data_IF_790627362511
#
_entry.id   IF_790627362511
#
_cell.length_a   1.000
_cell.length_b   1.000
_cell.length_c   1.000
_cell.angle_alpha   90.00
_cell.angle_beta   90.00
_cell.angle_gamma   90.00
#
_symmetry.space_group_name_H-M   'P 1'
#
loop_
_entity.id
_entity.type
_entity.pdbx_description
1 polymer ?
#
# COMPACT_ATOMS: atom_id res chain seq x y z
N UNK A 1 -53.90 -49.33 16.27
CA UNK A 1 -53.18 -47.90 16.81
C UNK A 1 -51.77 -47.66 15.84
N UNK A 2 -51.53 -46.26 15.66
CA UNK A 2 -49.79 -45.91 15.11
C UNK A 2 -49.34 -47.03 14.65
N UNK A 3 -48.66 -46.18 13.44
CA UNK A 3 -48.47 -45.34 12.24
C UNK A 3 -47.98 -45.87 11.09
N UNK A 4 -48.30 -44.84 9.77
CA UNK A 4 -47.51 -44.92 8.85
C UNK A 4 -46.41 -44.91 8.33
N UNK A 5 -45.71 -44.92 7.24
CA UNK A 5 -46.61 -44.55 5.75
C UNK A 5 -45.22 -45.42 4.47
N UNK A 6 -45.65 -45.67 3.51
CA UNK A 6 -44.88 -45.70 1.97
C UNK A 6 -43.90 -44.67 1.66
N UNK A 7 -43.61 -44.75 0.41
CA UNK A 7 -43.69 -45.15 -0.76
C UNK A 7 -42.44 -45.38 -1.68
N UNK A 8 -41.87 -46.63 -2.29
CA UNK A 8 -41.66 -47.11 -3.48
C UNK A 8 -40.40 -45.67 -4.95
N UNK A 9 -39.81 -46.41 -5.72
CA UNK A 9 -39.05 -45.93 -6.67
C UNK A 9 -40.07 -46.07 -8.01
N UNK A 10 -40.19 -45.21 -8.69
CA UNK A 10 -40.23 -45.17 -10.22
C UNK A 10 -39.59 -44.15 -11.12
N UNK A 11 -38.79 -44.40 -11.83
CA UNK A 11 -38.19 -43.41 -13.21
C UNK A 11 -38.79 -43.35 -14.19
N UNK A 12 -39.02 -42.44 -14.81
CA UNK A 12 -39.72 -41.90 -15.99
C UNK A 12 -39.42 -40.59 -16.85
N UNK A 13 -39.20 -40.93 -18.68
CA UNK A 13 -38.48 -40.24 -19.41
C UNK A 13 -39.31 -40.06 -20.40
N UNK A 14 -39.96 -38.78 -21.14
CA UNK A 14 -39.26 -37.59 -20.97
C UNK A 14 -40.48 -36.54 -21.83
N UNK A 15 -40.17 -34.87 -21.83
CA UNK A 15 -40.99 -34.38 -22.57
C UNK A 15 -40.43 -32.77 -22.33
N UNK A 16 -40.38 -32.45 -23.39
CA UNK A 16 -39.93 -31.00 -23.50
C UNK A 16 -40.90 -29.73 -23.34
N UNK A 17 -40.66 -28.86 -22.72
CA UNK A 17 -41.39 -27.67 -22.13
C UNK A 17 -40.92 -26.74 -21.37
N UNK A 18 -40.10 -25.34 -21.86
CA UNK A 18 -39.53 -24.25 -20.41
C UNK A 18 -39.26 -24.96 -19.25
N UNK A 19 -38.12 -25.87 -18.61
CA UNK A 19 -37.86 -25.73 -17.74
C UNK A 19 -36.63 -24.33 -17.58
N UNK A 20 -37.12 -23.39 -16.88
CA UNK A 20 -36.60 -22.38 -16.01
C UNK A 20 -35.55 -23.20 -15.27
N UNK A 21 -34.29 -23.38 -15.92
CA UNK A 21 -33.15 -23.84 -15.09
C UNK A 21 -33.51 -23.29 -13.45
N UNK A 22 -33.90 -24.19 -12.59
CA UNK A 22 -33.96 -23.65 -10.79
C UNK A 22 -32.15 -23.39 -10.92
N UNK A 23 -31.76 -21.92 -10.23
CA UNK A 23 -30.31 -21.68 -10.13
C UNK A 23 -29.86 -22.87 -9.74
N UNK A 24 -28.58 -23.60 -10.15
CA UNK A 24 -27.54 -24.41 -9.27
C UNK A 24 -26.87 -23.45 -8.40
N UNK A 25 -26.73 -23.70 -7.11
CA UNK A 25 -25.85 -22.42 -6.20
C UNK A 25 -24.73 -23.63 -5.68
N UNK A 26 -23.77 -22.64 -6.62
CA UNK A 26 -22.55 -22.68 -6.72
C UNK A 26 -21.72 -23.11 -8.07
N UNK A 27 -21.83 -21.81 -8.88
CA UNK A 27 -20.42 -21.18 -9.32
C UNK A 27 -20.98 -19.86 -9.94
N UNK A 28 -21.06 -19.01 -8.86
CA UNK A 28 -20.39 -17.37 -9.23
C UNK A 28 -18.91 -17.48 -9.09
N UNK A 29 -18.36 -17.48 -9.64
CA UNK A 29 -16.63 -17.13 -10.16
C UNK A 29 -16.34 -15.99 -9.58
N UNK A 30 -17.07 -15.03 -8.76
CA UNK A 30 -16.53 -13.82 -8.17
C UNK A 30 -15.06 -14.02 -8.11
N UNK A 31 -14.36 -13.55 -8.90
CA UNK A 31 -13.06 -12.96 -9.00
C UNK A 31 -12.78 -12.15 -7.18
N UNK A 32 -12.88 -13.14 -6.24
CA UNK A 32 -12.71 -12.59 -4.88
C UNK A 32 -11.33 -11.40 -5.06
N UNK A 33 -11.62 -10.19 -4.75
CA UNK A 33 -10.52 -8.95 -4.67
C UNK A 33 -10.70 -8.35 -4.40
N UNK A 34 -10.01 -7.83 -3.59
CA UNK A 34 -9.76 -6.26 -2.54
C UNK A 34 -8.69 -5.46 -3.14
N UNK A 35 -9.36 -4.17 -3.24
CA UNK A 35 -8.79 -2.89 -3.31
C UNK A 35 -7.97 -2.33 -2.14
N UNK A 36 -6.63 -2.20 -2.35
CA UNK A 36 -5.23 -2.42 -1.28
C UNK A 36 -4.90 -1.05 -1.51
N UNK A 37 -4.50 -0.38 0.13
CA UNK A 37 -3.55 1.26 -0.18
C UNK A 37 -2.48 0.50 1.28
N UNK A 38 -0.99 0.75 0.21
CA UNK A 38 0.48 0.76 1.37
C UNK A 38 0.31 1.67 1.79
N UNK A 39 0.87 0.89 3.00
CA UNK A 39 1.54 2.22 3.84
C UNK A 39 3.45 1.76 3.70
N UNK A 40 4.36 2.69 3.53
CA UNK A 40 5.26 2.06 3.05
C UNK A 40 6.75 3.03 4.04
N UNK A 41 7.34 2.53 4.66
CA UNK A 41 8.86 2.96 5.85
C UNK A 41 9.90 2.41 4.58
N UNK A 42 10.15 3.33 3.44
CA UNK A 42 11.08 3.09 2.46
C UNK A 42 12.40 3.10 3.11
N UNK A 43 12.77 3.62 3.92
CA UNK A 43 13.79 3.86 4.89
C UNK A 43 13.78 4.13 6.43
N UNK A 44 15.11 4.10 7.08
CA UNK A 44 14.53 4.06 8.70
C UNK A 44 14.61 5.61 8.50
N UNK A 45 13.82 5.94 9.94
CA UNK A 45 13.58 7.51 9.83
C UNK A 45 12.12 8.30 8.91
N UNK A 46 11.66 7.02 8.16
CA UNK A 46 10.30 7.70 7.17
C UNK A 46 9.11 7.13 7.77
N UNK A 47 8.07 7.19 6.95
CA UNK A 47 6.79 7.96 6.93
C UNK A 47 6.46 6.88 7.84
N UNK A 48 6.36 5.61 8.38
CA UNK A 48 5.84 5.01 9.68
C UNK A 48 6.30 5.41 10.90
N UNK A 49 7.66 5.66 10.91
CA UNK A 49 8.46 5.88 11.87
C UNK A 49 8.07 7.86 12.04
N UNK A 50 8.08 8.32 11.29
CA UNK A 50 7.81 9.58 11.84
C UNK A 50 6.40 9.84 11.55
N UNK A 51 5.37 9.13 11.46
CA UNK A 51 3.92 9.17 11.91
C UNK A 51 4.02 8.22 13.45
N UNK A 52 4.67 7.45 14.17
CA UNK A 52 4.31 7.00 15.01
C UNK A 52 5.56 7.84 16.17
N UNK A 53 6.26 8.35 15.60
CA UNK A 53 6.99 9.92 16.34
C UNK A 53 5.41 11.10 16.43
N UNK A 54 4.96 11.32 15.94
CA UNK A 54 3.83 12.18 15.40
C UNK A 54 2.53 11.44 16.45
N UNK A 55 2.61 10.38 17.37
CA UNK A 55 1.83 10.28 17.91
C UNK A 55 0.68 8.73 17.34
N UNK A 56 1.29 8.45 16.22
CA UNK A 56 -0.03 7.60 15.49
C UNK A 56 0.72 6.09 15.93
N UNK A 57 1.55 5.87 16.76
CA UNK A 57 2.00 4.35 16.75
C UNK A 57 1.25 3.51 17.45
N UNK A 58 0.49 3.73 18.15
CA UNK A 58 -0.73 3.56 19.09
C UNK A 58 -2.08 3.56 18.61
N UNK A 59 -2.32 4.14 17.21
CA UNK A 59 -3.33 3.82 16.49
C UNK A 59 -3.60 2.50 15.81
N UNK A 60 -4.81 2.22 15.38
CA UNK A 60 -4.57 0.78 14.24
C UNK A 60 -4.61 1.06 12.79
N UNK A 61 -3.96 0.39 11.75
CA UNK A 61 -3.87 0.71 10.42
C UNK A 61 -5.19 1.30 10.07
N UNK A 62 -6.09 0.99 10.27
CA UNK A 62 -7.70 2.26 9.77
C UNK A 62 -7.75 3.23 10.69
N UNK A 63 -7.44 3.53 12.08
CA UNK A 63 -7.25 5.00 12.50
C UNK A 63 -6.22 6.09 11.76
N UNK A 64 -4.87 5.13 11.34
CA UNK A 64 -4.12 5.75 10.84
C UNK A 64 -4.65 6.25 9.48
N UNK A 65 -5.02 6.01 8.67
CA UNK A 65 -5.50 5.86 7.32
C UNK A 65 -6.70 7.08 7.45
N UNK A 66 -7.27 6.84 8.41
CA UNK A 66 -8.63 8.14 8.43
C UNK A 66 -8.10 9.44 9.01
N UNK A 67 -6.65 9.49 9.45
CA UNK A 67 -6.13 10.88 10.16
C UNK A 67 -5.47 11.02 8.60
N UNK A 68 -4.45 10.25 7.42
CA UNK A 68 -4.19 10.29 5.83
C UNK A 68 -4.87 11.08 5.25
N UNK A 69 -6.51 10.60 5.15
CA UNK A 69 -7.55 10.33 4.12
C UNK A 69 -7.66 12.13 3.86
N UNK A 70 -8.12 12.98 5.04
CA UNK A 70 -8.00 14.30 4.35
C UNK A 70 -6.70 15.03 3.85
N UNK A 71 -5.90 14.43 4.10
CA UNK A 71 -3.73 15.06 3.35
C UNK A 71 -4.11 14.25 2.19
N UNK A 72 -4.28 13.07 1.62
CA UNK A 72 -4.17 12.27 1.07
C UNK A 72 -4.32 12.46 -0.68
N UNK A 73 -4.90 13.94 -1.12
CA UNK A 73 -5.35 14.28 -1.79
C UNK A 73 -6.56 13.25 -2.98
N UNK A 74 -7.05 12.10 -2.46
CA UNK A 74 -7.77 11.77 -2.80
C UNK A 74 -7.32 10.21 -3.32
N UNK A 75 -5.83 10.27 -3.24
CA UNK A 75 -5.12 8.65 -3.07
C UNK A 75 -5.71 7.57 -1.77
N UNK A 76 -6.56 8.22 -0.72
CA UNK A 76 -7.41 7.09 0.36
C UNK A 76 -8.71 7.57 -0.06
N UNK A 77 -9.49 6.65 -0.92
CA UNK A 77 -10.71 6.59 -1.52
C UNK A 77 -11.97 6.86 -0.31
N UNK A 78 -12.59 7.49 -0.36
CA UNK A 78 -14.23 7.79 0.73
C UNK A 78 -15.02 6.27 0.49
N UNK A 79 -14.32 5.71 -0.54
CA UNK A 79 -15.67 3.95 -0.66
C UNK A 79 -14.52 3.27 -0.71
N UNK A 80 -13.52 3.46 -0.25
CA UNK A 80 -12.67 2.36 0.21
C UNK A 80 -12.51 2.34 1.58
N UNK A 81 -12.29 3.68 2.10
CA UNK A 81 -12.44 4.05 4.11
C UNK A 81 -13.37 3.32 4.26
N UNK A 82 -15.11 3.66 3.65
CA UNK A 82 -16.20 2.90 3.56
C UNK A 82 -16.04 1.08 3.88
N UNK A 83 -16.18 0.87 2.88
CA UNK A 83 -15.54 -0.33 2.90
C UNK A 83 -15.09 -0.99 4.27
N UNK A 84 -13.38 -0.26 4.34
CA UNK A 84 -12.65 -0.92 5.37
C UNK A 84 -13.25 -0.69 6.79
N UNK A 85 -14.09 0.68 6.92
CA UNK A 85 -15.02 0.56 8.11
C UNK A 85 -16.28 -0.62 8.43
N UNK A 86 -16.81 -1.09 7.24
CA UNK A 86 -17.76 -2.38 7.52
C UNK A 86 -17.24 -3.54 7.62
N UNK A 87 -15.81 -3.88 7.38
CA UNK A 87 -15.02 -4.83 7.54
C UNK A 87 -15.07 -5.30 9.32
N UNK A 88 -15.17 -7.03 9.35
CA UNK A 88 -15.30 -6.95 11.03
C UNK A 88 -14.15 -6.16 11.88
N UNK A 89 -14.83 -6.21 12.92
CA UNK A 89 -14.58 -4.81 14.20
C UNK A 89 -12.92 -5.65 14.89
N UNK A 90 -12.86 -6.70 14.41
CA UNK A 90 -11.51 -8.02 14.97
C UNK A 90 -10.87 -7.92 14.14
N UNK A 91 -10.62 -7.44 12.52
CA UNK A 91 -10.32 -7.28 11.44
C UNK A 91 -8.65 -6.90 11.84
N UNK A 92 -7.61 -7.55 11.31
CA UNK A 92 -6.11 -6.92 11.51
C UNK A 92 -6.02 -5.34 11.60
N UNK A 93 -6.39 -5.03 10.49
CA UNK A 93 -6.34 -3.27 10.44
C UNK A 93 -6.82 -2.50 10.96
N UNK A 94 -7.93 -2.94 12.05
CA UNK A 94 -8.97 -2.46 12.79
C UNK A 94 -8.23 -2.32 14.42
N UNK A 95 -7.17 -3.70 14.10
CA UNK A 95 -6.53 -4.11 15.68
C UNK A 95 -5.03 -4.30 15.72
N UNK A 96 -4.57 -4.52 14.56
CA UNK A 96 -3.22 -3.71 14.65
C UNK A 96 -2.48 -2.69 14.85
N UNK A 97 -1.59 -2.49 15.89
CA UNK A 97 -1.00 -1.07 16.26
C UNK A 97 0.21 -0.16 15.19
N UNK A 98 0.29 0.40 14.38
CA UNK A 98 1.15 0.95 13.88
C UNK A 98 2.09 1.05 13.86
N UNK A 99 2.60 0.62 15.10
CA UNK A 99 4.30 0.76 15.89
C UNK A 99 4.54 -1.00 15.86
N UNK A 100 3.56 -2.08 15.41
CA UNK A 100 3.83 -3.02 14.42
C UNK A 100 4.89 -3.28 13.15
N UNK A 101 4.77 -2.44 12.69
CA UNK A 101 5.27 -1.74 11.01
C UNK A 101 6.31 -1.64 10.69
N UNK A 102 7.30 -0.62 12.08
CA UNK A 102 8.00 0.20 12.05
C UNK A 102 9.44 -0.79 11.33
N UNK A 103 9.25 -2.28 11.55
CA UNK A 103 10.31 -3.05 11.60
C UNK A 103 9.71 -3.61 9.72
N UNK A 104 11.25 -3.75 9.70
CA UNK A 104 11.62 -3.84 7.67
C UNK A 104 11.22 -5.39 7.56
N UNK A 105 10.56 -6.22 8.60
CA UNK A 105 10.34 -7.28 8.25
C UNK A 105 8.38 -7.74 8.26
N UNK A 106 7.95 -6.49 8.52
CA UNK A 106 6.40 -6.57 7.99
C UNK A 106 6.27 -5.22 7.18
N UNK A 107 6.92 -4.59 6.57
CA UNK A 107 7.19 -3.53 5.94
C UNK A 107 7.61 -3.56 4.17
N UNK A 108 7.32 -2.95 2.97
CA UNK A 108 5.46 -2.26 3.40
C UNK A 108 4.47 -2.77 3.55
N UNK A 109 3.63 -2.47 4.10
CA UNK A 109 2.29 -3.16 4.53
C UNK A 109 1.10 -2.44 3.93
N UNK A 110 0.47 -3.71 2.85
CA UNK A 110 -0.65 -3.48 2.11
C UNK A 110 -1.57 -3.59 3.55
N UNK A 111 -2.82 -3.24 3.12
CA UNK A 111 -4.12 -2.93 3.77
C UNK A 111 -5.45 -3.19 2.93
N UNK A 112 -6.44 -3.98 2.83
CA UNK A 112 -7.37 -4.53 2.41
C UNK A 112 -7.98 -3.95 2.65
N UNK A 113 -9.34 -3.68 1.58
CA UNK A 113 -10.79 -3.20 2.24
C UNK A 113 -11.43 -3.63 3.25
N UNK A 114 -11.02 -4.99 2.58
CA UNK A 114 -11.92 -6.55 3.84
C UNK A 114 -10.98 -6.38 5.07
N UNK A 115 -9.91 -5.79 5.31
CA UNK A 115 -9.12 -5.38 6.87
C UNK A 115 -8.10 -6.29 7.05
N UNK A 116 -7.72 -7.51 5.93
CA UNK A 116 -6.71 -8.13 6.18
C UNK A 116 -5.52 -7.57 5.37
N UNK A 117 -4.40 -7.88 6.10
CA UNK A 117 -2.92 -7.08 6.07
C UNK A 117 -2.10 -8.01 5.20
N UNK A 118 -1.10 -7.42 4.57
CA UNK A 118 -0.23 -8.36 3.49
C UNK A 118 0.97 -7.47 3.43
N UNK A 119 1.90 -7.83 3.62
CA UNK A 119 3.23 -7.58 3.57
C UNK A 119 3.75 -7.51 2.15
N UNK A 120 4.46 -6.76 1.54
CA UNK A 120 4.31 -6.60 -0.25
C UNK A 120 5.25 -5.88 -0.55
N UNK A 121 6.42 -6.32 -0.99
CA UNK A 121 7.94 -5.44 -1.70
C UNK A 121 7.66 -4.62 -2.54
N UNK A 122 6.64 -3.92 -2.07
CA UNK A 122 5.77 -2.73 -3.05
C UNK A 122 6.35 -1.32 -2.18
N UNK A 123 6.65 -0.37 -3.44
CA UNK A 123 7.38 1.00 -2.92
C UNK A 123 6.51 1.91 -3.83
N UNK A 124 6.50 3.14 -3.15
CA UNK A 124 6.24 4.14 -4.29
C UNK A 124 7.00 5.29 -4.76
N UNK A 125 8.00 5.02 -4.27
CA UNK A 125 9.49 5.55 -5.43
C UNK A 125 9.48 4.66 -6.80
N UNK A 126 9.09 3.80 -6.79
CA UNK A 126 9.28 2.65 -7.98
C UNK A 126 8.37 3.01 -8.95
N UNK A 127 7.27 3.78 -8.76
CA UNK A 127 6.38 4.74 -9.53
C UNK A 127 6.07 5.74 -9.51
N UNK A 128 6.99 6.54 -9.29
CA UNK A 128 7.13 8.01 -8.69
C UNK A 128 7.49 8.82 -9.85
N UNK A 129 6.53 9.26 -10.82
CA UNK A 129 6.55 9.38 -11.75
C UNK A 129 6.65 8.50 -13.30
N UNK A 130 6.18 7.63 -13.27
CA UNK A 130 6.23 6.78 -14.17
C UNK A 130 4.88 6.88 -15.11
N UNK A 131 4.57 6.05 -16.21
CA UNK A 131 3.44 6.31 -16.55
C UNK A 131 2.22 5.64 -16.29
N UNK A 132 0.61 5.63 -16.17
CA UNK A 132 -0.22 5.55 -15.48
C UNK A 132 -0.14 5.53 -14.06
N UNK A 133 0.65 6.16 -13.49
CA UNK A 133 0.69 6.75 -11.73
C UNK A 133 0.68 8.38 -11.96
N UNK A 134 0.13 8.46 -10.84
CA UNK A 134 -0.28 10.24 -10.49
C UNK A 134 0.46 10.08 -8.99
N UNK A 135 1.13 10.79 -8.71
CA UNK A 135 1.72 11.35 -6.84
C UNK A 135 0.78 12.52 -6.60
N UNK A 136 0.18 12.66 -5.57
CA UNK A 136 -0.47 13.60 -4.84
C UNK A 136 0.87 14.13 -3.79
N UNK A 137 0.82 14.78 -2.91
CA UNK A 137 1.35 15.42 -2.04
C UNK A 137 0.76 15.96 -0.52
N UNK A 138 0.48 15.55 0.08
CA UNK A 138 0.38 15.67 1.87
C UNK A 138 1.09 16.18 2.44
N UNK A 139 0.54 17.53 3.81
CA UNK A 139 1.62 17.94 4.65
C UNK A 139 0.85 17.42 6.07
N UNK A 140 1.44 16.77 6.61
CA UNK A 140 1.00 16.26 7.97
C UNK A 140 1.41 16.89 9.49
N UNK A 141 1.21 17.50 10.17
CA UNK A 141 1.49 17.82 11.26
C UNK A 141 2.46 17.07 12.07
N UNK A 142 3.79 17.59 12.14
CA UNK A 142 4.56 16.62 12.90
C UNK A 142 5.07 15.28 12.39
N UNK A 143 4.70 15.51 11.43
CA UNK A 143 5.54 13.77 10.36
C UNK A 143 5.86 15.04 8.74
N UNK A 144 5.55 16.04 8.65
CA UNK A 144 5.74 17.09 7.08
C UNK A 144 5.65 16.36 5.81
N UNK A 145 6.30 16.59 4.81
CA UNK A 145 5.83 16.02 3.28
C UNK A 145 5.58 14.92 3.25
N UNK A 146 4.23 14.00 2.86
CA UNK A 146 4.09 12.64 2.90
C UNK A 146 3.94 12.51 1.18
N UNK A 147 4.12 11.39 0.35
CA UNK A 147 4.03 11.18 -0.87
C UNK A 147 2.67 10.11 -1.09
N UNK A 148 1.71 10.54 -1.88
CA UNK A 148 1.00 9.39 -2.43
C UNK A 148 0.67 9.11 -3.41
N UNK A 149 1.27 8.02 -4.10
CA UNK A 149 1.67 7.44 -5.69
C UNK A 149 0.28 6.52 -5.54
N UNK A 150 -0.54 6.72 -6.97
CA UNK A 150 -1.72 6.05 -7.10
C UNK A 150 -1.61 5.85 -8.53
N UNK A 151 -2.34 4.43 -8.79
CA UNK A 151 -2.75 3.91 -10.05
C UNK A 151 -3.80 5.06 -10.97
N UNK A 152 -3.36 5.60 -12.28
CA UNK A 152 -4.48 6.48 -12.66
C UNK A 152 -5.83 5.63 -13.51
N UNK A 153 -5.46 4.38 -13.05
CA UNK A 153 -6.97 3.42 -14.07
C UNK A 153 -6.60 2.20 -13.12
N UNK A 154 -7.95 1.45 -13.36
CA UNK A 154 -7.66 -0.05 -12.89
C UNK A 154 -6.85 -0.51 -13.67
N UNK A 155 -6.75 -0.75 -14.85
CA UNK A 155 -5.54 -1.56 -15.67
C UNK A 155 -3.96 -0.73 -15.27
N UNK A 156 -4.08 -0.03 -14.71
CA UNK A 156 -2.60 -0.11 -14.30
C UNK A 156 -2.74 -0.37 -12.36
N UNK A 157 -2.94 -0.68 -11.58
CA UNK A 157 -3.59 -1.88 -10.76
C UNK A 157 -2.24 -2.83 -10.77
N UNK A 158 -1.41 -2.32 -9.49
CA UNK A 158 -0.76 -3.84 -9.33
C UNK A 158 -0.93 -4.38 -8.36
N UNK A 159 -0.74 -5.89 -9.60
CA UNK A 159 -0.99 -7.11 -8.82
C UNK A 159 -0.33 -7.30 -7.70
N UNK A 160 -0.63 -7.67 -6.30
CA UNK A 160 0.16 -8.25 -4.97
C UNK A 160 0.89 -9.40 -5.29
N UNK A 161 1.62 -9.91 -7.04
CA UNK A 161 2.00 -10.89 -7.18
C UNK A 161 0.68 -12.19 -6.19
N UNK A 162 1.07 -13.21 -6.17
CA UNK A 162 0.63 -14.52 -5.83
C UNK A 162 0.71 -14.91 -4.04
N UNK A 163 0.59 -13.80 -3.57
CA UNK A 163 0.46 -13.41 -2.04
C UNK A 163 -1.76 -13.68 -2.14
N UNK A 164 -1.76 -14.95 -2.25
CA UNK A 164 -3.39 -15.02 -2.41
C UNK A 164 -3.60 -15.04 -0.92
N UNK A 165 -4.12 -14.52 0.24
CA UNK A 165 -4.84 -14.80 1.22
C UNK A 165 -6.30 -15.24 1.23
N UNK A 166 -6.69 -16.45 1.82
CA UNK A 166 -7.76 -16.56 2.36
C UNK A 166 -8.49 -17.31 0.55
N UNK A 167 -7.80 -17.03 -0.87
CA UNK A 167 -8.63 -17.42 -1.78
C UNK A 167 -8.75 -15.84 -3.11
N UNK A 168 -8.79 -14.72 -1.53
CA UNK A 168 -8.43 -13.34 -2.49
C UNK A 168 -7.25 -13.06 -2.93
N UNK A 169 -7.54 -12.74 -3.77
CA UNK A 169 -6.55 -11.18 -5.09
C UNK A 169 -6.44 -10.04 -4.99
N UNK A 170 -5.04 -9.45 -4.20
CA UNK A 170 -5.19 -8.54 -3.61
C UNK A 170 -4.27 -7.26 -5.28
N UNK A 171 -5.29 -5.44 -5.10
CA UNK A 171 -4.92 -5.13 -6.09
C UNK A 171 -4.37 -4.08 -5.24
N UNK A 172 -3.47 -3.19 -5.53
CA UNK A 172 -2.36 -2.01 -4.77
C UNK A 172 -3.13 -0.82 -5.77
N UNK A 173 -4.03 -0.05 -5.34
CA UNK A 173 -4.60 1.05 -5.96
C UNK A 173 -3.55 2.27 -5.93
N UNK A 174 -2.97 2.52 -4.23
CA UNK A 174 -2.07 3.55 -3.83
C UNK A 174 -1.18 3.35 -2.57
N UNK A 175 -0.38 4.12 -2.68
CA UNK A 175 0.79 3.95 -1.87
C UNK A 175 1.10 5.26 -1.14
N UNK A 176 1.14 5.08 0.22
CA UNK A 176 1.73 6.25 1.15
C UNK A 176 3.13 6.02 1.20
N UNK A 177 4.19 6.82 1.26
CA UNK A 177 5.47 6.81 1.58
C UNK A 177 5.85 8.27 1.61
N UNK A 178 7.21 8.35 2.14
CA UNK A 178 8.20 9.41 2.56
C UNK A 178 9.00 9.75 1.30
N UNK A 179 10.05 10.79 0.57
CA UNK A 179 11.02 10.59 -0.11
C UNK A 179 12.16 10.10 1.11
N UNK A 180 13.28 9.72 0.16
CA UNK A 180 14.53 9.83 0.29
C UNK A 180 14.99 11.14 1.08
N UNK A 181 16.00 11.52 1.72
CA UNK A 181 16.85 12.93 2.13
C UNK A 181 17.25 13.07 0.85
N UNK A 182 17.30 14.17 -0.18
CA UNK A 182 17.91 14.48 -0.63
C UNK A 182 19.36 14.95 -0.67
N UNK A 183 20.23 14.00 -1.17
CA UNK A 183 21.74 14.69 -0.45
C UNK A 183 22.26 15.88 -1.07
N UNK A 184 22.43 16.88 -0.45
CA UNK A 184 22.35 18.04 -1.22
C UNK A 184 23.91 18.71 -1.31
N UNK A 185 23.98 18.90 -2.63
CA UNK A 185 25.55 18.94 -3.49
C UNK A 185 25.52 20.37 -3.50
N UNK A 186 26.20 21.38 -2.70
CA UNK A 186 26.48 22.45 -2.63
C UNK A 186 27.91 22.93 -3.06
N UNK A 187 27.93 23.64 -4.21
CA UNK A 187 29.37 24.07 -5.48
C UNK A 187 29.79 25.07 -4.81
N UNK A 188 30.69 25.98 -4.35
CA UNK A 188 30.96 27.28 -4.12
C UNK A 188 32.48 27.28 -4.81
N UNK A 189 32.08 28.76 -5.61
CA UNK A 189 33.45 28.74 -6.89
C UNK A 189 34.07 30.36 -6.47
N UNK A 190 34.91 30.86 -5.83
CA UNK A 190 35.67 31.58 -5.67
C UNK A 190 36.94 31.49 -6.90
N UNK A 191 37.71 32.47 -7.01
CA UNK A 191 38.47 32.61 -7.85
C UNK A 191 39.70 31.59 -8.46
N UNK A 192 40.55 30.93 -7.07
CA UNK A 192 41.50 30.37 -7.00
C UNK A 192 40.57 28.82 -6.57
N UNK A 193 39.47 28.29 -5.49
CA UNK A 193 39.19 27.26 -5.27
C UNK A 193 37.54 27.23 -5.45
N UNK A 194 37.02 25.63 -5.87
CA UNK A 194 36.12 25.30 -5.96
C UNK A 194 35.64 24.28 -4.36
N UNK A 195 34.66 24.37 -3.72
CA UNK A 195 34.62 23.56 -2.74
C UNK A 195 33.52 23.07 -3.11
N UNK A 196 33.30 21.57 -3.36
CA UNK A 196 32.13 20.59 -2.80
C UNK A 196 32.12 20.29 -1.90
N UNK A 197 31.11 20.83 -1.13
CA UNK A 197 30.63 20.39 0.43
C UNK A 197 29.07 19.49 0.23
N UNK A 198 28.92 18.02 0.49
CA UNK A 198 28.38 17.21 1.14
C UNK A 198 27.48 17.14 1.95
N UNK A 199 26.35 17.28 2.28
CA UNK A 199 25.87 17.91 3.68
C UNK A 199 24.73 16.12 3.78
N UNK A 200 24.96 15.36 4.38
CA UNK A 200 24.50 13.94 4.04
C UNK A 200 24.13 14.79 6.20
N UNK A 201 22.65 14.49 6.29
CA UNK A 201 21.74 14.99 8.02
C UNK A 201 21.70 13.89 8.31
N UNK A 202 21.93 12.61 7.83
CA UNK A 202 21.96 11.11 8.33
C UNK A 202 22.01 10.48 8.13
N UNK A 203 23.57 9.97 9.02
CA UNK A 203 24.73 9.04 8.90
C UNK A 203 24.07 7.33 9.38
N UNK A 204 23.04 6.95 8.70
CA UNK A 204 22.73 5.74 8.60
C UNK A 204 22.54 4.64 7.52
N UNK A 205 23.99 4.42 7.67
CA UNK A 205 24.12 3.20 6.54
C UNK A 205 25.69 3.01 6.27
N UNK A 206 26.19 1.68 6.76
CA UNK A 206 27.77 1.71 6.92
C UNK A 206 28.72 1.17 5.98
N UNK A 207 28.16 2.68 4.95
CA UNK A 207 29.12 2.81 4.16
C UNK A 207 30.48 4.36 4.11
N UNK A 208 31.33 4.16 4.52
CA UNK A 208 31.75 5.20 4.74
C UNK A 208 32.72 6.03 3.35
N UNK A 209 32.32 5.73 1.64
CA UNK A 209 33.09 5.32 0.45
C UNK A 209 32.36 5.94 -0.41
N UNK A 210 32.82 7.82 -0.62
CA UNK A 210 32.49 8.56 -1.34
C UNK A 210 33.39 8.63 -3.20
N UNK A 211 32.72 7.92 -3.88
CA UNK A 211 33.80 8.09 -5.02
C UNK A 211 33.45 9.43 -5.71
N UNK A 212 34.84 10.11 -5.84
CA UNK A 212 34.15 11.80 -6.27
C UNK A 212 34.98 11.46 -7.42
N UNK A 213 34.38 10.59 -8.67
CA UNK A 213 35.01 10.70 -10.23
C UNK A 213 34.91 12.11 -10.89
N UNK A 214 36.56 13.16 -10.55
CA UNK A 214 36.48 14.06 -11.85
C UNK A 214 37.22 13.25 -13.07
N UNK A 215 36.24 13.55 -14.51
CA UNK A 215 36.75 13.00 -15.53
C UNK A 215 37.90 13.88 -16.29
N UNK A 216 37.01 15.17 -15.76
CA UNK A 216 38.04 16.34 -16.55
C UNK A 216 37.51 17.48 -15.42
N UNK A 217 38.82 18.50 -15.08
CA UNK A 217 38.28 19.96 -15.13
C UNK A 217 39.45 20.53 -14.94
N UNK A 218 39.16 22.22 -15.00
CA UNK A 218 40.16 23.04 -15.61
C UNK A 218 40.10 23.99 -14.40
N UNK A 219 41.10 24.32 -13.04
CA UNK A 219 41.16 25.67 -12.33
C UNK A 219 41.99 26.61 -12.72
N UNK A 220 41.63 27.71 -13.52
CA UNK A 220 42.06 29.21 -13.65
C UNK A 220 41.99 29.71 -13.07
N UNK A 221 43.78 30.15 -12.76
CA UNK A 221 44.01 31.16 -11.87
C UNK A 221 44.13 32.80 -12.97
#
# INVERSE_FOLDING_TARGET
MKKQIFVILALFIFLIGKVNALPVPGNETTTNTATTFVLSNEEEGKLIDELIAAGYGKMSLYATLVGLQGTSGGAIPADYMAALAAAPADCEAKTAELSIFSSIYNNPIGIGADGDLIVALIHGRDYYGDAGFSTTTGNIAGVGTVLFTSADSESDYVDAGTLVSGGVTYFYKAIGWMSADAITVAGTATDDTAILQIDNKTPSARDKTWDINVTTGTVKA
#
